data_IF_496045591893
#
_entry.id   IF_496045591893
#
_cell.length_a   1.000
_cell.length_b   1.000
_cell.length_c   1.000
_cell.angle_alpha   90.00
_cell.angle_beta   90.00
_cell.angle_gamma   90.00
#
_symmetry.space_group_name_H-M   'P 1'
#
loop_
_entity.id
_entity.type
_entity.pdbx_description
1 polymer ?
#
# COMPACT_ATOMS: atom_id res chain seq x y z
N UNK A 1 11.19 13.21 29.18
CA UNK A 1 11.53 14.06 27.28
C UNK A 1 10.58 13.40 26.64
N UNK A 2 8.97 14.20 26.13
CA UNK A 2 8.55 13.31 25.33
C UNK A 2 8.77 13.79 23.90
N UNK A 3 9.55 13.32 22.55
CA UNK A 3 9.87 13.33 21.58
C UNK A 3 8.51 13.21 20.57
N UNK A 4 7.85 14.04 19.57
CA UNK A 4 6.90 14.16 19.02
C UNK A 4 7.63 12.48 18.17
N UNK A 5 6.65 11.73 17.94
CA UNK A 5 6.77 11.03 16.97
C UNK A 5 6.01 11.33 15.51
N UNK A 6 7.22 12.13 14.95
CA UNK A 6 6.79 12.10 13.43
C UNK A 6 6.56 11.04 12.78
N UNK A 7 6.02 10.69 11.89
CA UNK A 7 5.87 9.84 10.77
C UNK A 7 7.20 9.81 10.38
N UNK A 8 7.90 8.66 10.17
CA UNK A 8 8.60 8.08 9.32
C UNK A 8 7.90 8.50 7.69
N UNK A 9 8.39 9.44 6.91
CA UNK A 9 7.84 9.55 5.50
C UNK A 9 9.38 8.99 4.95
N UNK A 10 9.12 7.87 4.51
CA UNK A 10 10.03 7.30 3.79
C UNK A 10 9.79 7.49 2.01
N UNK A 11 10.18 8.33 2.09
CA UNK A 11 10.61 8.49 0.48
C UNK A 11 10.93 7.84 -0.25
N UNK A 12 10.15 6.93 -1.00
CA UNK A 12 10.45 5.74 -1.81
C UNK A 12 11.94 6.04 -2.28
N UNK A 13 13.17 5.03 -2.18
CA UNK A 13 13.81 5.15 -3.39
C UNK A 13 13.28 4.85 -4.42
N UNK A 14 13.95 6.22 -5.81
CA UNK A 14 14.04 6.17 -6.73
C UNK A 14 13.03 4.84 -7.28
N UNK A 15 11.96 5.13 -8.20
CA UNK A 15 10.90 4.07 -8.62
C UNK A 15 11.48 3.50 -10.27
N UNK A 16 12.55 3.43 -10.14
CA UNK A 16 13.02 2.90 -11.92
C UNK A 16 13.53 1.70 -11.97
N UNK A 17 13.35 0.93 -10.42
CA UNK A 17 13.48 -0.86 -10.93
C UNK A 17 12.80 -1.46 -9.73
N UNK A 18 11.23 -1.04 -9.53
CA UNK A 18 10.28 -2.04 -9.35
C UNK A 18 10.32 -3.04 -11.20
N UNK A 19 11.06 -4.21 -10.92
CA UNK A 19 10.88 -4.79 -12.46
C UNK A 19 8.89 -5.22 -11.91
N UNK A 20 8.94 -4.55 -13.59
CA UNK A 20 7.64 -4.95 -14.14
C UNK A 20 7.31 -5.63 -14.73
N UNK A 21 7.15 -7.33 -13.41
CA UNK A 21 6.99 -8.33 -14.11
C UNK A 21 5.93 -8.28 -15.05
N UNK A 22 5.73 -9.25 -16.00
CA UNK A 22 4.64 -8.83 -16.46
C UNK A 22 3.53 -10.41 -16.16
N UNK A 23 2.80 -9.67 -14.71
CA UNK A 23 1.72 -9.81 -13.81
C UNK A 23 0.33 -9.21 -14.52
N UNK A 24 0.61 -9.01 -15.49
CA UNK A 24 -0.76 -8.78 -16.72
C UNK A 24 -1.49 -10.00 -16.85
N UNK A 25 -2.59 -10.55 -15.75
CA UNK A 25 -3.36 -11.25 -16.76
C UNK A 25 -4.53 -10.52 -16.76
N UNK A 26 -5.14 -10.63 -17.92
CA UNK A 26 -6.49 -9.84 -18.01
C UNK A 26 -7.33 -9.49 -17.14
N UNK A 27 -7.43 -8.13 -17.07
CA UNK A 27 -8.58 -7.51 -15.57
C UNK A 27 -7.93 -8.06 -14.06
N UNK A 28 -6.30 -7.97 -13.93
CA UNK A 28 -5.95 -7.95 -13.13
C UNK A 28 -4.20 -6.49 -12.86
N UNK A 29 -4.43 -5.80 -12.08
CA UNK A 29 -3.23 -5.04 -11.84
C UNK A 29 -2.40 -5.88 -10.95
N UNK A 30 -1.25 -5.97 -10.92
CA UNK A 30 -0.57 -6.72 -9.98
C UNK A 30 0.82 -5.62 -9.52
N UNK A 31 0.78 -5.22 -8.18
CA UNK A 31 2.14 -4.60 -7.41
C UNK A 31 2.87 -5.38 -6.87
N UNK A 32 4.52 -5.45 -6.44
CA UNK A 32 5.16 -5.81 -5.22
C UNK A 32 5.81 -4.15 -4.79
N UNK A 33 5.18 -4.37 -3.74
CA UNK A 33 5.83 -3.28 -2.62
C UNK A 33 6.79 -3.66 -1.78
N UNK A 34 8.42 -3.22 -2.13
CA UNK A 34 9.21 -3.89 -1.09
C UNK A 34 9.21 -2.72 0.52
N UNK A 35 9.12 -3.34 1.61
CA UNK A 35 9.14 -2.68 2.52
C UNK A 35 10.47 -3.63 3.79
N UNK A 36 10.48 -3.01 4.68
CA UNK A 36 11.52 -3.19 5.48
C UNK A 36 10.86 -4.46 6.62
N UNK A 37 9.99 -5.29 6.20
CA UNK A 37 9.12 -6.34 6.68
C UNK A 37 9.02 -7.66 5.76
N UNK A 38 9.53 -6.97 4.08
CA UNK A 38 9.51 -7.89 3.17
C UNK A 38 8.72 -7.22 2.22
N UNK A 39 8.48 -8.28 1.04
CA UNK A 39 8.16 -7.88 -0.22
C UNK A 39 6.11 -7.79 -0.05
N UNK A 40 5.39 -7.66 -0.45
CA UNK A 40 4.01 -7.22 -0.18
C UNK A 40 3.62 -7.34 -1.85
N UNK A 41 3.02 -8.38 -2.03
CA UNK A 41 1.80 -8.60 -3.04
C UNK A 41 0.67 -7.72 -3.02
N UNK A 42 0.60 -6.82 -4.29
CA UNK A 42 -0.73 -5.97 -4.36
C UNK A 42 -1.47 -6.33 -5.50
N UNK A 43 -2.71 -6.52 -4.97
CA UNK A 43 -3.76 -6.74 -6.46
C UNK A 43 -4.53 -6.20 -6.51
N UNK A 44 -4.99 -5.80 -7.57
CA UNK A 44 -6.39 -5.07 -8.25
C UNK A 44 -6.95 -5.73 -9.36
N UNK A 45 -8.42 -6.18 -8.87
CA UNK A 45 -9.14 -6.98 -9.84
C UNK A 45 -10.31 -6.57 -9.75
N UNK A 46 -11.18 -6.08 -10.50
CA UNK A 46 -12.48 -6.13 -10.39
C UNK A 46 -12.75 -4.76 -9.43
N UNK A 47 -12.27 -4.07 -9.52
CA UNK A 47 -12.15 -2.56 -8.67
C UNK A 47 -12.13 -2.74 -7.17
N UNK A 48 -11.23 -4.30 -6.64
CA UNK A 48 -11.42 -5.41 -5.55
C UNK A 48 -10.16 -4.85 -5.10
N UNK A 49 -9.02 -4.44 -3.91
CA UNK A 49 -8.08 -4.37 -3.79
C UNK A 49 -7.76 -5.76 -3.15
N UNK A 50 -6.64 -6.33 -3.02
CA UNK A 50 -5.82 -7.23 -2.40
C UNK A 50 -4.76 -7.06 -1.80
N UNK A 51 -4.12 -7.23 -0.71
CA UNK A 51 -2.70 -7.82 -0.57
C UNK A 51 -2.43 -9.11 0.29
N UNK A 52 -1.64 -9.86 -0.27
CA UNK A 52 -1.10 -11.00 -0.19
C UNK A 52 -2.42 -12.27 -0.22
N UNK A 53 -2.92 -11.36 -0.94
CA UNK A 53 -4.24 -12.56 -1.58
C UNK A 53 -5.61 -12.39 -0.52
N UNK A 54 -5.11 -11.16 0.49
CA UNK A 54 -6.39 -10.96 1.52
C UNK A 54 -7.02 -9.65 0.67
N UNK A 55 -8.56 -9.89 0.82
CA UNK A 55 -9.13 -8.26 0.53
C UNK A 55 -9.16 -7.34 1.55
N UNK A 56 -8.83 -6.38 1.23
CA UNK A 56 -8.72 -5.24 1.86
C UNK A 56 -10.18 -4.31 2.10
N UNK A 57 -10.71 -3.60 3.46
CA UNK A 57 -11.58 -2.94 3.25
C UNK A 57 -11.69 -1.61 3.19
N UNK A 58 -12.31 -0.60 2.46
CA UNK A 58 -11.84 0.30 2.42
C UNK A 58 -12.71 1.30 3.68
N UNK A 59 -11.63 2.28 4.12
CA UNK A 59 -12.31 2.86 5.56
C UNK A 59 -12.53 4.48 4.94
N UNK A 60 -13.62 4.86 4.90
CA UNK A 60 -14.21 6.33 4.50
C UNK A 60 -13.62 7.20 5.80
N UNK A 61 -12.83 7.91 5.42
CA UNK A 61 -12.86 9.20 6.57
C UNK A 61 -14.08 9.27 6.71
N UNK A 62 -14.22 9.00 8.17
CA UNK A 62 -15.65 9.50 8.89
C UNK A 62 -15.18 10.96 9.38
N UNK A 63 -16.15 11.72 9.61
CA UNK A 63 -15.94 13.28 10.03
C UNK A 63 -16.20 13.40 11.76
N UNK A 64 -14.66 13.21 12.00
CA UNK A 64 -14.17 12.53 12.88
C UNK A 64 -13.27 13.94 13.98
N UNK A 65 -13.27 15.39 13.28
CA UNK A 65 -12.87 16.22 14.22
C UNK A 65 -12.21 15.82 15.56
N UNK A 66 -10.86 16.14 16.10
CA UNK A 66 -10.45 16.11 17.53
C UNK A 66 -11.55 16.39 18.20
N UNK A 67 -12.03 15.65 19.49
CA UNK A 67 -13.11 16.09 20.42
C UNK A 67 -11.47 16.64 21.37
N UNK A 68 -12.50 18.08 22.01
CA UNK A 68 -11.36 18.50 22.77
C UNK A 68 -11.77 18.43 24.43
#
# INVERSE_FOLDING_TARGET
MNAPLLPEILLGVDTSAEPRLPLASEGVLRYIWESRYGPMLIEVRAGEVYVNGARVQRIRPGAGGPAS
#
